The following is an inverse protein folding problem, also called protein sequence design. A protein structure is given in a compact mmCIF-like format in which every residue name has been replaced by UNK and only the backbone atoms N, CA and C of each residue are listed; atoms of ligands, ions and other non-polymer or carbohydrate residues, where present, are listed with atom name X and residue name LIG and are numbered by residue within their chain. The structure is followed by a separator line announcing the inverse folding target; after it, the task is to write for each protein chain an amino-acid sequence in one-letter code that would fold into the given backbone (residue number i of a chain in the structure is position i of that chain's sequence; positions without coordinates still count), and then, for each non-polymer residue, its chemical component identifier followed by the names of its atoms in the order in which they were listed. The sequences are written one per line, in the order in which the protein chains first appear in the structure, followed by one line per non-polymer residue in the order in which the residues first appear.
data_IF_674751528256
#
_entry.id   IF_674751528256
#
_cell.length_a   1.000
_cell.length_b   1.000
_cell.length_c   1.000
_cell.angle_alpha   90.00
_cell.angle_beta   90.00
_cell.angle_gamma   90.00
#
_symmetry.space_group_name_H-M   'P 1'
#
loop_
_entity.id
_entity.type
_entity.pdbx_description
1 polymer ?
#
# COMPACT_ATOMS: atom_id res chain seq x y z
N UNK A 1 -2.51 -30.07 1.13
CA UNK A 1 -2.28 -28.69 0.95
C UNK A 1 -3.18 -27.72 1.54
N UNK A 2 -2.85 -27.20 2.32
CA UNK A 2 -3.82 -26.42 3.44
C UNK A 2 -4.13 -25.33 2.35
N UNK A 3 -5.19 -24.44 1.81
CA UNK A 3 -5.19 -23.25 1.07
C UNK A 3 -5.87 -22.28 2.42
N UNK A 4 -5.21 -21.08 2.95
CA UNK A 4 -5.48 -20.65 3.48
C UNK A 4 -6.05 -19.38 2.67
N UNK A 5 -7.09 -19.39 2.60
CA UNK A 5 -8.20 -17.94 2.06
C UNK A 5 -7.29 -16.59 3.14
N UNK A 6 -6.73 -16.12 1.89
CA UNK A 6 -6.24 -15.00 2.60
C UNK A 6 -6.76 -13.61 2.26
N UNK A 7 -8.00 -13.70 1.92
CA UNK A 7 -9.29 -13.07 1.40
C UNK A 7 -10.61 -13.19 2.95
N UNK A 8 -10.51 -12.12 3.45
CA UNK A 8 -11.09 -11.49 4.33
C UNK A 8 -12.65 -10.78 3.29
N UNK A 9 -13.80 -11.22 3.21
CA UNK A 9 -14.60 -11.00 1.82
C UNK A 9 -16.06 -10.73 3.19
N UNK A 10 -16.40 -9.41 3.01
CA UNK A 10 -17.72 -8.97 3.23
C UNK A 10 -17.64 -8.87 5.27
N UNK A 11 -16.76 -8.52 5.59
CA UNK A 11 -16.52 -8.16 6.63
C UNK A 11 -16.25 -6.44 7.10
N UNK A 12 -17.41 -5.89 7.86
CA UNK A 12 -17.35 -4.47 8.03
C UNK A 12 -16.25 -4.51 9.23
N UNK A 13 -14.63 -3.96 8.58
CA UNK A 13 -13.89 -4.26 9.22
C UNK A 13 -13.66 -3.03 10.49
N UNK A 14 -14.14 -3.42 12.00
CA UNK A 14 -13.83 -2.13 13.07
C UNK A 14 -12.46 -1.59 12.56
N UNK A 15 -12.81 -0.43 12.93
CA UNK A 15 -11.95 0.48 12.51
C UNK A 15 -10.40 0.60 13.27
N UNK A 16 -10.62 0.05 14.20
CA UNK A 16 -9.10 -0.26 15.72
C UNK A 16 -8.33 -1.68 14.68
N UNK A 17 -9.48 -2.80 14.12
CA UNK A 17 -8.91 -3.82 13.45
C UNK A 17 -8.25 -3.39 12.16
N UNK A 18 -8.31 -2.40 11.55
CA UNK A 18 -7.97 -1.75 10.30
C UNK A 18 -6.61 -1.67 10.18
N UNK A 19 -5.93 -1.00 11.40
CA UNK A 19 -4.87 -0.36 11.81
C UNK A 19 -3.94 -2.18 11.98
N UNK A 20 -4.72 -2.98 12.60
CA UNK A 20 -3.85 -4.69 12.98
C UNK A 20 -3.76 -5.08 11.80
N UNK A 21 -4.37 -5.22 11.07
CA UNK A 21 -4.62 -5.82 9.21
C UNK A 21 -3.65 -5.23 8.29
N UNK A 22 -3.74 -3.71 8.29
CA UNK A 22 -2.48 -3.20 7.35
C UNK A 22 -0.77 -3.20 8.24
N UNK A 23 -1.08 -2.74 9.35
CA UNK A 23 0.56 -3.19 9.85
C UNK A 23 0.93 -4.83 9.37
N UNK A 24 -0.06 -6.19 9.50
CA UNK A 24 0.55 -6.91 9.09
C UNK A 24 1.10 -7.19 7.81
N UNK A 25 0.13 -6.74 6.81
CA UNK A 25 -0.34 -6.72 5.38
C UNK A 25 0.92 -6.30 4.85
N UNK A 26 1.83 -4.75 5.91
CA UNK A 26 2.56 -4.41 5.61
C UNK A 26 3.94 -4.65 5.87
N UNK A 27 3.93 -5.42 6.25
CA UNK A 27 5.37 -6.57 6.73
C UNK A 27 5.37 -7.57 6.17
N UNK A 28 4.16 -8.01 5.85
CA UNK A 28 4.28 -9.36 4.57
C UNK A 28 4.73 -9.03 3.50
N UNK A 29 4.07 -7.39 2.48
CA UNK A 29 4.38 -6.97 1.59
C UNK A 29 5.98 -6.79 1.85
N UNK A 30 6.57 -5.72 3.00
CA UNK A 30 7.76 -5.62 2.68
C UNK A 30 8.71 -7.04 2.45
N UNK A 31 8.41 -7.88 3.05
CA UNK A 31 9.22 -9.26 3.23
C UNK A 31 9.32 -9.71 1.60
N UNK A 32 7.97 -9.29 0.93
CA UNK A 32 7.36 -9.69 -0.16
C UNK A 32 8.83 -8.94 -1.12
N UNK A 33 8.58 -7.52 -1.53
CA UNK A 33 9.31 -6.74 -1.98
C UNK A 33 10.90 -6.46 -1.61
N UNK A 34 11.47 -7.26 -0.74
CA UNK A 34 13.22 -7.45 -0.51
C UNK A 34 13.27 -8.46 -0.94
N UNK A 35 12.36 -9.96 -1.03
CA UNK A 35 12.23 -10.78 -2.11
C UNK A 35 12.54 -10.77 -3.44
N UNK A 36 11.83 -9.68 -4.15
CA UNK A 36 11.32 -9.65 -5.51
C UNK A 36 12.13 -7.72 -6.27
N UNK A 37 13.65 -7.84 -4.72
CA UNK A 37 14.06 -6.42 -5.47
C UNK A 37 14.64 -6.70 -6.58
N UNK A 38 14.59 -5.48 -7.15
CA UNK A 38 14.40 -5.91 -9.03
C UNK A 38 13.94 -5.99 -9.79
N UNK A 39 12.46 -6.12 -9.76
CA UNK A 39 11.52 -6.38 -10.26
C UNK A 39 10.48 -4.71 -10.59
N UNK A 40 10.19 -4.12 -11.24
CA UNK A 40 9.55 -3.15 -11.97
C UNK A 40 8.19 -3.11 -10.99
N UNK A 41 8.14 -2.95 -9.95
CA UNK A 41 7.02 -3.04 -8.95
C UNK A 41 6.35 -1.42 -9.11
N UNK A 42 5.16 -1.30 -9.05
CA UNK A 42 4.42 0.00 -9.59
C UNK A 42 4.81 0.61 -8.34
N UNK A 43 5.15 2.24 -8.44
CA UNK A 43 5.65 2.78 -7.26
C UNK A 43 4.42 3.03 -6.23
N UNK A 44 2.98 2.90 -6.49
CA UNK A 44 1.81 3.05 -5.85
C UNK A 44 0.63 2.16 -6.62
N UNK A 45 -0.08 1.92 -5.69
CA UNK A 45 -1.37 0.83 -5.82
C UNK A 45 -2.18 0.96 -6.98
N UNK A 46 -2.37 3.08 -7.37
CA UNK A 46 -2.88 3.48 -8.32
C UNK A 46 -2.15 3.04 -9.57
N UNK A 47 -0.61 3.76 -9.43
CA UNK A 47 -0.30 2.99 -10.70
C UNK A 47 -0.15 1.92 -10.96
N UNK A 48 -0.50 0.81 -10.52
CA UNK A 48 -0.11 -0.31 -10.81
C UNK A 48 -1.38 -0.70 -11.50
N UNK A 49 -2.25 0.46 -11.68
CA UNK A 49 -4.22 -0.11 -12.13
C UNK A 49 -5.02 -0.27 -11.74
N UNK A 50 -4.97 -0.29 -10.01
CA UNK A 50 -5.71 -0.53 -9.03
C UNK A 50 -6.66 0.60 -8.78
N UNK A 51 -7.95 0.44 -8.61
CA UNK A 51 -9.09 1.07 -8.66
C UNK A 51 -9.50 1.31 -6.77
N UNK A 52 -10.05 1.88 -6.35
CA UNK A 52 -10.31 1.57 -4.47
C UNK A 52 -11.72 1.44 -4.61
N UNK A 53 -12.17 0.27 -4.06
CA UNK A 53 -12.75 -0.52 -3.67
C UNK A 53 -13.24 -1.29 -2.09
N UNK A 54 -14.04 -0.53 -1.28
CA UNK A 54 -13.94 -0.66 -0.02
C UNK A 54 -14.76 -2.00 0.26
N UNK A 55 -15.37 -2.44 -1.04
CA UNK A 55 -15.74 -4.14 -0.93
C UNK A 55 -14.87 -4.97 -1.28
N UNK A 56 -13.33 -4.77 -1.82
CA UNK A 56 -12.38 -5.56 -1.75
C UNK A 56 -11.99 -6.71 -0.58
N UNK A 57 -11.67 -7.99 -1.01
CA UNK A 57 -11.11 -8.54 -0.14
C UNK A 57 -9.73 -8.00 0.11
N UNK A 58 -9.27 -7.88 1.43
CA UNK A 58 -7.74 -7.67 2.06
C UNK A 58 -6.42 -8.79 1.34
N UNK A 59 -5.91 -7.84 0.91
CA UNK A 59 -5.19 -8.49 -0.33
C UNK A 59 -3.35 -8.15 0.26
N UNK A 60 -2.45 -8.75 0.28
CA UNK A 60 -1.24 -8.50 -0.15
C UNK A 60 -1.00 -7.88 -1.31
N UNK A 61 0.66 -7.44 -2.15
CA UNK A 61 0.78 -6.24 -2.59
C UNK A 61 0.94 -7.02 -4.18
N UNK A 62 0.93 -8.25 -4.30
CA UNK A 62 1.00 -9.01 -5.57
C UNK A 62 -0.68 -9.58 -5.97
N UNK A 63 -1.17 -9.87 -5.14
CA UNK A 63 -2.72 -10.40 -5.36
C UNK A 63 -3.43 -8.58 -5.50
N UNK A 64 -2.82 -7.59 -4.76
CA UNK A 64 -3.75 -5.77 -5.22
C UNK A 64 -3.12 -5.97 -6.47
N UNK A 65 -2.37 -6.30 -6.96
CA UNK A 65 -1.55 -6.08 -8.85
C UNK A 65 -2.50 -6.72 -9.54
N UNK A 66 -2.66 -8.02 -9.04
CA UNK A 66 -3.05 -9.18 -9.30
C UNK A 66 -4.41 -8.88 -10.17
N UNK A 67 -5.47 -8.29 -8.75
CA UNK A 67 -6.93 -8.11 -9.09
C UNK A 67 -7.39 -6.49 -9.59
N UNK A 68 -6.19 -5.55 -9.57
CA UNK A 68 -6.59 -3.90 -9.65
C UNK A 68 -7.84 -3.65 -8.71
N UNK A 69 -7.97 -4.18 -7.92
CA UNK A 69 -9.11 -3.93 -7.07
C UNK A 69 -8.81 -3.76 -5.47
N UNK A 70 -8.50 -2.40 -4.78
CA UNK A 70 -7.85 -2.01 -3.58
C UNK A 70 -8.74 -1.54 -2.78
N UNK A 71 -8.62 -2.70 -1.82
CA UNK A 71 -9.87 -2.16 -0.25
C UNK A 71 -8.72 -1.15 0.37
N UNK A 72 -8.96 0.03 0.68
CA UNK A 72 -8.06 1.33 1.94
C UNK A 72 -7.31 0.41 2.78
N UNK A 73 -7.21 -0.78 3.50
CA UNK A 73 -6.28 -1.04 4.11
C UNK A 73 -5.04 -1.76 3.31
N UNK A 74 -5.72 -2.62 2.21
CA UNK A 74 -4.80 -2.97 1.02
C UNK A 74 -3.72 -2.23 0.28
N UNK A 75 -4.22 -1.07 0.40
CA UNK A 75 -3.27 0.41 -0.50
C UNK A 75 -2.71 0.97 0.60
N UNK A 76 -2.97 1.27 1.36
CA UNK A 76 -2.04 1.62 2.49
C UNK A 76 -0.80 0.61 3.03
N UNK A 77 -1.24 -0.56 3.15
CA UNK A 77 -0.51 -1.74 3.56
C UNK A 77 0.74 -1.57 2.25
N UNK A 78 0.17 -1.48 0.80
CA UNK A 78 1.03 -1.85 -0.24
C UNK A 78 2.52 -0.49 0.14
N UNK A 79 2.10 0.68 0.07
CA UNK A 79 2.89 1.84 0.17
C UNK A 79 3.32 1.66 1.54
N UNK A 80 3.09 1.39 2.52
CA UNK A 80 3.93 1.26 3.95
C UNK A 80 4.96 0.42 3.87
N UNK A 81 4.46 -0.73 3.23
CA UNK A 81 5.47 -1.75 2.81
C UNK A 81 6.65 -1.68 2.35
N UNK A 82 6.57 -0.91 1.16
CA UNK A 82 7.54 -0.12 0.04
C UNK A 82 8.84 0.39 1.12
N UNK A 83 8.23 1.34 2.17
CA UNK A 83 8.82 2.21 2.87
C UNK A 83 10.00 1.05 3.90
N UNK A 84 9.13 -0.21 4.46
CA UNK A 84 9.35 -0.71 5.28
C UNK A 84 10.46 -1.45 4.77
N UNK A 85 10.16 -2.20 3.46
CA UNK A 85 11.17 -2.96 2.28
C UNK A 85 12.60 -2.12 2.41
N UNK A 86 12.28 -0.06 2.26
CA UNK A 86 13.70 0.29 2.10
C UNK A 86 14.18 0.94 3.42
N UNK A 87 13.86 -0.23 4.29
CA UNK A 87 14.25 0.17 6.06
C UNK A 87 14.07 1.34 6.26
N UNK A 88 13.10 2.07 6.22
CA UNK A 88 12.49 3.12 6.85
C UNK A 88 10.80 2.74 7.86
N UNK A 89 11.28 3.27 9.26
CA UNK A 89 10.27 2.83 10.11
C UNK A 89 9.12 3.44 10.49
N UNK A 90 7.94 2.89 10.06
CA UNK A 90 6.66 3.29 9.93
C UNK A 90 5.78 2.72 10.73
N UNK A 91 4.57 3.08 10.65
CA UNK A 91 3.06 2.68 11.68
C UNK A 91 1.57 3.13 11.08
N UNK A 92 1.03 2.47 10.56
CA UNK A 92 -0.61 2.82 10.93
C UNK A 92 -1.14 3.95 12.11
N UNK A 93 -1.62 4.43 11.06
CA UNK A 93 -2.32 5.53 11.72
C UNK A 93 -3.62 6.17 11.48
N UNK A 94 -4.70 6.58 12.22
CA UNK A 94 -5.97 6.90 11.75
C UNK A 94 -6.20 8.61 11.88
N UNK A 95 -6.18 9.38 10.29
CA UNK A 95 -6.33 10.50 10.47
C UNK A 95 -7.82 10.63 10.79
N UNK A 96 -8.09 11.82 11.55
CA UNK A 96 -9.42 12.32 12.25
C UNK A 96 -10.23 11.44 12.80
N UNK A 97 -9.49 9.90 13.42
CA UNK A 97 -10.14 8.95 13.94
C UNK A 97 -10.49 7.89 12.90
N UNK A 98 -10.92 8.34 11.43
CA UNK A 98 -11.15 7.57 10.98
C UNK A 98 -10.61 6.89 9.66
N UNK A 99 -9.64 8.23 8.82
CA UNK A 99 -9.15 7.37 7.58
C UNK A 99 -7.79 6.96 7.58
N UNK A 100 -7.74 5.99 7.25
CA UNK A 100 -5.87 4.84 7.65
C UNK A 100 -5.40 5.38 6.96
N UNK A 101 -3.77 5.72 7.34
CA UNK A 101 -3.01 6.03 6.88
C UNK A 101 -1.48 5.52 7.28
N UNK A 102 -0.33 6.23 7.24
CA UNK A 102 0.50 5.67 7.74
C UNK A 102 1.58 6.80 7.67
N UNK A 103 2.05 6.71 9.17
CA UNK A 103 3.00 7.47 9.89
C UNK A 103 4.56 6.96 9.68
N UNK A 104 5.55 7.60 8.84
CA UNK A 104 6.99 7.65 9.02
C UNK A 104 8.02 8.20 10.45
N UNK A 105 8.93 7.86 10.64
CA UNK A 105 9.71 7.93 11.68
C UNK A 105 9.76 9.31 11.93
N UNK A 106 10.25 10.31 10.62
CA UNK A 106 10.13 11.58 11.03
C UNK A 106 8.78 12.44 11.31
N UNK A 107 7.71 11.93 11.65
CA UNK A 107 6.52 12.20 11.70
C UNK A 107 5.69 12.44 10.67
N UNK A 108 6.23 12.52 9.28
CA UNK A 108 5.35 12.89 8.20
C UNK A 108 4.36 11.45 8.19
N UNK A 109 3.00 12.05 8.27
CA UNK A 109 1.68 11.17 7.61
C UNK A 109 1.43 11.17 6.19
N UNK A 110 1.84 9.70 5.32
CA UNK A 110 1.59 9.70 4.23
C UNK A 110 -0.33 8.90 4.34
N UNK A 111 -0.99 9.46 3.53
CA UNK A 111 -2.49 9.07 2.88
C UNK A 111 -1.91 8.74 1.62
N UNK A 112 -1.74 7.12 1.44
CA UNK A 112 -1.81 6.37 -0.48
C UNK A 112 -2.98 6.53 -0.40
N UNK A 113 -4.30 6.45 0.28
CA UNK A 113 -5.93 6.49 -0.50
C UNK A 113 -6.08 8.02 -0.83
N UNK A 114 -5.69 9.29 -0.40
CA UNK A 114 -6.38 10.35 -1.05
C UNK A 114 -6.01 10.59 -2.85
N UNK A 115 -4.81 9.48 -3.25
CA UNK A 115 -4.24 9.49 -4.44
C UNK A 115 -5.52 9.37 -5.62
N UNK A 116 -6.69 8.24 -4.50
CA UNK A 116 -7.56 7.50 -5.58
C UNK A 116 -8.76 9.05 -5.87
N UNK A 117 -8.85 10.08 -5.20
CA UNK A 117 -9.51 10.74 -5.36
C UNK A 117 -9.50 11.86 -6.01
N UNK A 118 -8.16 12.27 -6.65
CA UNK A 118 -7.33 13.44 -7.06
C UNK A 118 -7.33 12.68 -8.57
N UNK A 119 -7.12 13.43 -9.72
CA UNK A 119 -7.06 13.76 -10.84
C UNK A 119 -5.52 13.63 -11.39
N UNK A 120 -4.52 14.12 -10.10
CA UNK A 120 -3.20 14.05 -10.53
C UNK A 120 -2.47 13.03 -10.84
N UNK A 121 -1.57 13.07 -11.26
CA UNK A 121 -0.46 11.74 -11.76
C UNK A 121 0.48 11.71 -10.37
N UNK A 122 0.78 10.16 -10.49
CA UNK A 122 1.36 10.01 -9.46
C UNK A 122 3.08 10.60 -9.24
N UNK A 123 3.61 11.91 -8.45
CA UNK A 123 4.84 12.17 -9.17
C UNK A 123 6.16 11.25 -9.23
N UNK A 124 5.39 10.24 -8.57
CA UNK A 124 6.45 9.07 -8.05
C UNK A 124 7.38 8.34 -9.49
N UNK A 125 7.38 9.02 -10.59
CA UNK A 125 7.99 8.45 -11.80
C UNK A 125 9.03 9.61 -12.46
N UNK A 126 8.69 10.78 -12.02
CA UNK A 126 9.89 11.64 -11.79
C UNK A 126 11.10 11.92 -11.17
N UNK A 127 12.11 10.55 -11.42
CA UNK A 127 13.50 10.60 -11.15
C UNK A 127 13.64 11.24 -12.78
N UNK A 128 14.25 12.31 -12.43
CA UNK A 128 15.08 13.52 -13.63
C UNK A 128 15.71 12.23 -14.94
N UNK A 129 15.13 12.32 -15.80
CA UNK A 129 16.07 11.94 -16.87
C UNK A 129 17.06 12.93 -16.92
N UNK A 130 17.85 12.92 -16.30
CA UNK A 130 19.15 14.12 -15.98
C UNK A 130 20.07 13.61 -17.23
N UNK A 131 19.34 14.24 -18.83
CA UNK A 131 20.28 14.38 -19.90
C UNK A 131 21.74 15.07 -19.43
N UNK A 132 22.41 14.25 -19.92
CA UNK A 132 24.05 14.74 -20.14
C UNK A 132 24.81 15.22 -19.29
N UNK A 133 26.66 15.64 -19.74
CA UNK A 133 26.82 15.50 -20.78
C UNK A 133 28.31 14.74 -21.34
N UNK A 134 28.33 13.50 -22.63
CA UNK A 134 29.46 13.09 -22.37
C UNK A 134 29.48 13.04 -23.81
#
# INVERSE_FOLDING_TARGET
MIRFPTELVGEELAREASVFFTEALAKLNARQFRREAGQDLPCCARCGGCSLDEGAALQDARRLLETGAGHPVSIVAYSMGKELAAGRACRPVLIDGQRLAYQVEDGEVLDPVSKFNTEESCCCGQHDDHDGPG
#
